data_IF_442069079352
#
_entry.id   IF_442069079352
#
_cell.length_a   1.000
_cell.length_b   1.000
_cell.length_c   1.000
_cell.angle_alpha   90.00
_cell.angle_beta   90.00
_cell.angle_gamma   90.00
#
_symmetry.space_group_name_H-M   'P 1'
#
loop_
_entity.id
_entity.type
_entity.pdbx_description
1 polymer ?
#
# COMPACT_ATOMS: atom_id res chain seq x y z
N UNK A 1 -12.73 7.97 -12.81
CA UNK A 1 -11.61 9.18 -11.79
C UNK A 1 -11.12 7.83 -10.49
N UNK A 2 -11.66 6.93 -10.07
CA UNK A 2 -10.84 5.99 -9.75
C UNK A 2 -9.16 4.96 -9.99
N UNK A 3 -9.37 4.96 -10.86
CA UNK A 3 -8.41 4.24 -11.71
C UNK A 3 -7.21 4.90 -12.21
N UNK A 4 -6.78 6.08 -11.80
CA UNK A 4 -5.74 6.80 -11.49
C UNK A 4 -4.95 7.11 -10.59
N UNK A 5 -6.14 7.11 -9.00
CA UNK A 5 -5.80 6.69 -7.43
C UNK A 5 -5.08 5.00 -7.39
N UNK A 6 -5.72 4.28 -8.22
CA UNK A 6 -5.60 2.69 -7.92
C UNK A 6 -4.17 2.75 -9.00
N UNK A 7 -3.86 3.28 -10.02
CA UNK A 7 -2.81 3.05 -10.34
C UNK A 7 -1.53 3.80 -9.51
N UNK A 8 -1.79 4.77 -9.22
CA UNK A 8 -1.01 6.00 -8.24
C UNK A 8 -0.38 4.79 -7.22
N UNK A 9 -1.65 4.42 -6.42
CA UNK A 9 -1.34 3.74 -5.31
C UNK A 9 -0.16 2.32 -5.52
N UNK A 10 -0.71 1.44 -6.17
CA UNK A 10 0.29 0.48 -6.66
C UNK A 10 1.57 1.14 -7.33
N UNK A 11 2.04 1.61 -8.45
CA UNK A 11 3.11 2.18 -8.63
C UNK A 11 3.91 2.48 -6.40
N UNK A 12 3.25 3.17 -6.02
CA UNK A 12 3.79 3.76 -4.95
C UNK A 12 4.08 2.75 -3.99
N UNK A 13 3.31 1.15 -3.87
CA UNK A 13 3.38 0.30 -3.32
C UNK A 13 4.68 -0.76 -4.27
N UNK A 14 4.84 -0.67 -5.31
CA UNK A 14 5.83 -1.27 -6.06
C UNK A 14 7.13 -0.67 -5.70
N UNK A 15 6.95 0.95 -5.27
CA UNK A 15 8.32 1.54 -4.91
C UNK A 15 8.61 1.01 -3.54
N UNK A 16 7.82 0.92 -2.83
CA UNK A 16 7.63 0.71 -1.12
C UNK A 16 7.93 -0.93 -1.56
N UNK A 17 8.31 -1.72 -2.11
CA UNK A 17 8.72 -3.20 -2.19
C UNK A 17 7.25 -3.97 -1.48
N UNK A 18 5.83 -3.19 -1.59
CA UNK A 18 5.11 -3.81 -0.57
C UNK A 18 4.60 -3.69 0.76
N UNK A 19 5.92 -2.82 1.13
CA UNK A 19 6.45 -2.40 2.54
C UNK A 19 5.32 -1.35 2.83
N UNK A 20 3.90 -1.72 4.09
CA UNK A 20 2.95 -0.97 4.63
C UNK A 20 3.09 -0.52 5.70
N UNK A 21 4.20 -0.97 6.21
CA UNK A 21 5.04 -0.17 7.94
C UNK A 21 6.62 -0.52 7.88
N UNK A 22 6.78 0.76 8.79
CA UNK A 22 8.66 1.06 9.03
C UNK A 22 8.77 2.60 7.70
N UNK A 23 9.54 3.18 8.12
CA UNK A 23 10.21 4.31 7.39
C UNK A 23 10.44 4.41 5.84
N UNK A 24 10.44 3.35 5.10
CA UNK A 24 10.38 3.29 3.94
C UNK A 24 8.82 2.78 2.85
N UNK A 25 8.25 2.62 4.64
CA UNK A 25 6.58 2.02 3.69
C UNK A 25 6.01 2.67 2.90
N UNK A 26 4.78 2.24 1.82
CA UNK A 26 4.08 2.91 1.07
C UNK A 26 3.06 4.22 1.63
N UNK A 27 2.63 3.86 3.19
CA UNK A 27 2.07 5.03 4.02
C UNK A 27 3.04 6.66 3.71
N UNK A 28 4.14 6.13 4.54
CA UNK A 28 4.97 7.22 4.24
C UNK A 28 5.34 7.60 3.14
N UNK A 29 5.47 6.91 1.81
CA UNK A 29 5.58 7.63 0.83
C UNK A 29 4.25 8.21 0.35
N UNK A 30 3.00 7.83 0.53
CA UNK A 30 1.61 8.64 0.11
C UNK A 30 1.37 9.85 1.38
N UNK A 31 2.31 9.79 2.23
CA UNK A 31 1.88 11.11 3.42
C UNK A 31 0.21 10.35 3.79
N UNK A 32 -0.10 8.92 3.77
CA UNK A 32 -1.12 8.96 5.03
C UNK A 32 -0.54 7.86 5.86
N UNK A 33 -1.94 8.07 6.78
CA UNK A 33 -1.37 6.79 7.56
C UNK A 33 -2.03 5.27 7.55
N UNK A 34 -0.87 4.84 8.13
CA UNK A 34 -0.99 3.08 7.86
C UNK A 34 -1.89 2.65 7.76
N UNK A 35 -3.10 3.42 8.95
CA UNK A 35 -4.62 2.39 8.66
C UNK A 35 -5.53 3.09 7.45
N UNK A 36 -5.63 4.37 7.10
CA UNK A 36 -6.15 4.96 5.80
C UNK A 36 -5.60 4.14 4.82
N UNK A 37 -4.01 3.74 4.46
CA UNK A 37 -3.78 2.70 3.56
C UNK A 37 -4.06 1.49 3.23
N UNK A 38 -3.80 0.99 4.49
CA UNK A 38 -4.49 -0.44 4.85
C UNK A 38 -6.38 -0.46 4.25
N UNK A 39 -7.00 0.33 4.47
CA UNK A 39 -8.48 0.78 4.53
C UNK A 39 -8.89 0.65 2.64
N UNK A 40 -8.11 1.12 2.15
CA UNK A 40 -7.77 1.76 0.77
C UNK A 40 -8.00 0.52 0.05
N UNK A 41 -6.27 0.40 0.58
CA UNK A 41 -6.21 -1.41 -0.11
C UNK A 41 -7.09 -2.37 0.01
N UNK A 42 -7.57 -2.31 1.32
CA UNK A 42 -8.71 -3.75 1.47
C UNK A 42 -9.89 -3.93 0.71
N UNK A 43 -10.26 -2.36 0.43
CA UNK A 43 -11.32 -1.86 -0.75
C UNK A 43 -10.83 -1.95 -2.21
N UNK A 44 -9.72 -2.18 -2.58
CA UNK A 44 -9.08 -2.28 -3.83
C UNK A 44 -8.58 -3.35 -3.86
N UNK A 45 -9.20 -4.59 -2.92
CA UNK A 45 -8.49 -6.23 -2.87
C UNK A 45 -6.85 -6.30 -2.99
N UNK A 46 -6.30 -5.13 -2.81
CA UNK A 46 -4.53 -4.93 -2.12
C UNK A 46 -4.23 -5.72 -1.63
N UNK A 47 -3.76 -7.18 -1.70
CA UNK A 47 -3.62 -7.60 -0.47
C UNK A 47 -1.56 -7.75 -0.52
N UNK A 48 -1.17 -7.16 0.91
CA UNK A 48 0.44 -8.03 0.52
C UNK A 48 0.28 -9.26 0.77
N UNK A 49 1.57 -9.92 -0.07
CA UNK A 49 1.74 -11.39 0.04
C UNK A 49 2.04 -11.82 1.00
N UNK A 50 1.09 -12.80 1.85
CA UNK A 50 1.64 -12.92 3.53
C UNK A 50 3.12 -13.39 3.26
N UNK A 51 4.17 -12.58 3.93
CA UNK A 51 5.46 -13.25 4.46
C UNK A 51 5.20 -14.22 5.19
N UNK A 52 5.26 -15.79 4.56
CA UNK A 52 5.25 -17.06 4.86
C UNK A 52 5.91 -16.95 6.49
N UNK A 53 5.44 -16.93 7.35
CA UNK A 53 5.70 -16.88 9.16
C UNK A 53 6.14 -18.83 8.93
N UNK A 54 7.10 -18.77 8.54
CA UNK A 54 7.78 -19.79 8.83
C UNK A 54 7.28 -20.75 10.90
#
# INVERSE_FOLDING_TARGET
MEEAETRHIIRILQQANWVIGGSKGAAEKLGLKRTTLITKMRRLGISRPPLCTA
#
